data_IF_332743691838
#
_entry.id   IF_332743691838
#
_cell.length_a   1.000
_cell.length_b   1.000
_cell.length_c   1.000
_cell.angle_alpha   90.00
_cell.angle_beta   90.00
_cell.angle_gamma   90.00
#
_symmetry.space_group_name_H-M   'P 1'
#
loop_
_entity.id
_entity.type
_entity.pdbx_description
1 polymer ?
#
# COMPACT_ATOMS: atom_id res chain seq x y z
N UNK A 1 39.30 -23.52 14.01
CA UNK A 1 38.28 -23.76 14.10
C UNK A 1 37.58 -25.07 13.14
N UNK A 2 37.81 -26.32 13.48
CA UNK A 2 37.58 -27.31 12.31
C UNK A 2 35.84 -27.15 12.35
N UNK A 3 35.51 -26.77 11.09
CA UNK A 3 34.20 -26.57 11.43
C UNK A 3 33.78 -28.44 10.83
N UNK A 4 32.74 -29.32 11.68
CA UNK A 4 32.54 -30.36 11.75
C UNK A 4 32.32 -30.92 9.94
N UNK A 5 33.18 -32.00 9.24
CA UNK A 5 32.46 -32.34 7.72
C UNK A 5 30.58 -32.86 8.04
N UNK A 6 30.32 -33.31 9.24
CA UNK A 6 28.99 -33.25 9.42
C UNK A 6 28.36 -32.18 9.52
N UNK A 7 28.60 -30.80 10.17
CA UNK A 7 28.00 -29.77 10.07
C UNK A 7 27.89 -28.77 8.86
N UNK A 8 28.93 -28.86 7.89
CA UNK A 8 29.11 -28.13 6.45
C UNK A 8 27.96 -29.50 5.62
N UNK A 9 28.10 -30.54 5.63
CA UNK A 9 26.59 -31.25 5.13
C UNK A 9 25.99 -31.35 5.73
N UNK A 10 24.62 -31.25 6.92
CA UNK A 10 24.26 -30.81 7.52
C UNK A 10 23.76 -29.16 6.68
N UNK A 11 24.32 -28.48 6.91
CA UNK A 11 24.34 -26.89 6.19
C UNK A 11 23.86 -26.90 4.77
N UNK A 12 24.75 -28.00 4.13
CA UNK A 12 24.24 -27.92 2.56
C UNK A 12 23.07 -28.57 1.95
N UNK A 13 22.65 -29.70 3.52
CA UNK A 13 21.53 -29.89 3.10
C UNK A 13 20.30 -29.30 3.34
N UNK A 14 20.58 -28.56 4.02
CA UNK A 14 19.54 -27.50 4.73
C UNK A 14 19.34 -26.19 3.82
N UNK A 15 20.72 -25.89 2.85
CA UNK A 15 20.54 -24.85 2.28
C UNK A 15 19.43 -25.75 0.75
N UNK A 16 19.82 -27.00 0.60
CA UNK A 16 19.07 -27.49 -0.78
C UNK A 16 17.75 -27.49 -0.38
N UNK A 17 17.09 -28.27 0.64
CA UNK A 17 15.71 -28.39 1.68
C UNK A 17 15.06 -27.28 1.78
N UNK A 18 15.55 -25.48 2.06
CA UNK A 18 15.15 -24.47 1.45
C UNK A 18 14.31 -24.31 0.38
N UNK A 19 13.18 -23.47 0.84
CA UNK A 19 12.22 -23.19 -0.08
C UNK A 19 12.55 -22.61 -1.24
N UNK A 20 12.03 -22.46 -2.55
CA UNK A 20 12.91 -21.86 -3.62
C UNK A 20 12.76 -20.33 -3.64
N UNK A 21 11.79 -20.04 -2.92
CA UNK A 21 11.91 -18.19 -2.70
C UNK A 21 13.04 -17.94 -2.07
N UNK A 22 13.45 -18.72 -0.99
CA UNK A 22 14.74 -18.62 -0.12
C UNK A 22 16.00 -18.76 -0.62
N UNK A 23 15.93 -19.93 -1.41
CA UNK A 23 17.50 -20.19 -2.50
C UNK A 23 17.80 -19.49 -3.51
N UNK A 24 16.70 -19.15 -4.23
CA UNK A 24 16.99 -17.99 -5.58
C UNK A 24 17.06 -16.46 -4.82
N UNK A 25 16.91 -16.21 -3.84
CA UNK A 25 17.50 -14.65 -2.61
C UNK A 25 18.27 -14.32 -3.59
N UNK A 26 19.03 -12.73 -4.34
CA UNK A 26 19.60 -12.10 -4.66
C UNK A 26 20.72 -12.24 -3.53
N UNK A 27 21.89 -12.30 -3.89
CA UNK A 27 23.30 -11.70 -2.95
C UNK A 27 23.53 -10.77 -3.10
N UNK A 28 24.12 -9.97 -4.32
CA UNK A 28 24.37 -8.72 -4.62
C UNK A 28 23.08 -8.05 -4.91
N UNK A 29 23.26 -6.33 -5.23
CA UNK A 29 22.22 -5.46 -5.85
C UNK A 29 21.96 -5.90 -7.27
N UNK A 30 22.75 -6.16 -7.79
CA UNK A 30 22.79 -6.56 -9.48
C UNK A 30 21.92 -7.58 -9.65
N UNK A 31 21.77 -8.44 -8.68
CA UNK A 31 20.60 -9.60 -9.04
C UNK A 31 19.15 -9.05 -8.47
N UNK A 32 18.84 -8.00 -7.36
CA UNK A 32 17.83 -7.29 -7.50
C UNK A 32 16.60 -6.86 -8.82
N UNK A 33 15.74 -8.21 -8.95
CA UNK A 33 14.65 -7.87 -9.71
C UNK A 33 13.81 -7.09 -9.90
N UNK A 34 13.55 -5.81 -10.70
CA UNK A 34 12.65 -4.56 -9.86
C UNK A 34 13.31 -3.67 -9.01
N UNK A 35 12.69 -3.11 -8.87
CA UNK A 35 12.46 -2.04 -7.86
C UNK A 35 14.09 -0.84 -8.09
N UNK A 36 14.01 -0.98 -9.82
CA UNK A 36 15.54 0.33 -10.30
C UNK A 36 15.16 1.85 -9.46
N UNK A 37 14.06 2.24 -9.13
CA UNK A 37 13.75 3.47 -8.62
C UNK A 37 14.66 3.81 -7.20
N UNK A 38 14.98 2.45 -6.46
CA UNK A 38 15.04 2.67 -4.78
C UNK A 38 16.47 1.97 -5.54
N UNK A 39 17.38 0.73 -6.15
CA UNK A 39 18.12 0.22 -6.44
C UNK A 39 19.08 0.27 -7.49
N UNK A 40 18.38 0.97 -8.20
CA UNK A 40 19.24 1.34 -9.42
C UNK A 40 20.86 2.12 -8.88
N UNK A 41 21.52 2.15 -10.14
CA UNK A 41 23.43 1.83 -9.61
C UNK A 41 23.50 3.57 -9.64
N UNK A 42 22.52 4.58 -9.95
CA UNK A 42 22.07 5.99 -9.33
C UNK A 42 21.61 6.67 -8.60
N UNK A 43 20.55 5.57 -7.89
CA UNK A 43 20.18 5.84 -6.78
C UNK A 43 20.91 6.20 -5.80
N UNK A 44 19.90 7.21 -4.54
CA UNK A 44 20.44 7.16 -3.24
C UNK A 44 21.16 5.85 -2.35
N UNK A 45 20.10 5.16 -2.38
CA UNK A 45 20.35 3.73 -1.63
C UNK A 45 21.36 2.87 -2.00
N UNK A 46 21.79 2.85 -3.35
CA UNK A 46 22.72 1.92 -3.85
C UNK A 46 23.81 2.79 -3.77
N UNK A 47 24.06 3.97 -3.97
CA UNK A 47 25.30 4.76 -4.08
C UNK A 47 25.92 4.94 -2.10
N UNK A 48 25.01 4.62 -1.51
CA UNK A 48 24.99 4.92 -0.07
C UNK A 48 25.84 3.25 0.84
N UNK A 49 25.16 2.04 0.08
CA UNK A 49 25.52 0.71 0.40
C UNK A 49 26.52 0.54 -0.26
N UNK A 50 26.96 1.06 -1.39
CA UNK A 50 28.47 0.98 -2.02
C UNK A 50 29.71 2.06 -1.45
N UNK A 51 29.22 3.18 -0.73
CA UNK A 51 30.29 3.69 0.34
C UNK A 51 30.32 3.46 1.55
N UNK A 52 29.55 1.96 1.79
CA UNK A 52 29.39 2.14 3.05
C UNK A 52 29.16 3.14 4.53
N UNK A 53 27.70 3.87 3.83
CA UNK A 53 27.64 5.12 4.68
C UNK A 53 26.10 4.90 4.89
N UNK A 54 25.17 3.82 4.84
CA UNK A 54 23.92 3.82 5.26
C UNK A 54 23.36 3.95 6.43
N UNK A 55 22.58 4.86 6.58
CA UNK A 55 22.16 5.55 7.61
C UNK A 55 20.75 4.20 8.18
N UNK A 56 20.17 4.62 9.03
CA UNK A 56 18.87 3.78 9.80
C UNK A 56 17.36 4.04 8.25
N UNK A 57 17.22 3.21 7.55
CA UNK A 57 16.04 3.01 7.01
C UNK A 57 14.46 2.47 7.20
N UNK A 58 13.72 2.48 6.37
CA UNK A 58 12.36 2.08 6.29
C UNK A 58 11.80 1.29 5.04
N UNK A 59 11.58 0.07 4.46
CA UNK A 59 11.72 -0.50 3.35
C UNK A 59 9.86 -0.42 3.78
N UNK A 60 8.94 -0.26 2.83
CA UNK A 60 7.56 -0.37 2.90
C UNK A 60 7.22 -0.80 1.37
N UNK A 61 5.81 -1.45 1.53
CA UNK A 61 5.53 -1.90 0.34
C UNK A 61 4.92 -3.19 0.43
N UNK A 62 4.10 -3.53 -1.04
CA UNK A 62 3.01 -5.12 -0.72
C UNK A 62 3.99 -6.11 -0.43
N UNK A 63 3.39 -7.25 0.27
CA UNK A 63 4.42 -8.56 0.62
C UNK A 63 4.46 -9.24 -1.11
N UNK A 64 5.96 -9.92 -1.02
CA UNK A 64 6.24 -10.79 -1.68
C UNK A 64 7.63 -9.34 -2.80
N UNK A 65 7.85 -8.07 -2.67
CA UNK A 65 8.37 -7.51 -3.21
C UNK A 65 10.02 -7.17 -2.77
N UNK A 66 10.35 -8.13 -2.23
CA UNK A 66 11.78 -8.12 -1.68
C UNK A 66 12.55 -7.04 -0.74
N UNK A 67 11.39 -6.75 0.49
CA UNK A 67 11.39 -5.86 1.43
C UNK A 67 13.10 -6.91 2.31
N UNK A 68 12.69 -8.06 2.67
CA UNK A 68 13.60 -8.54 3.29
C UNK A 68 15.07 -9.30 2.73
N UNK A 69 14.85 -8.92 1.29
CA UNK A 69 15.88 -9.59 0.51
C UNK A 69 17.36 -8.12 0.20
N UNK A 70 16.30 -7.15 -0.25
CA UNK A 70 17.49 -6.03 -0.20
C UNK A 70 17.53 -5.82 1.10
N UNK A 71 17.26 -5.73 2.42
CA UNK A 71 18.06 -5.94 3.69
C UNK A 71 19.10 -6.79 3.87
N UNK A 72 19.43 -8.27 3.16
CA UNK A 72 20.15 -8.85 3.62
C UNK A 72 21.39 -8.55 2.21
N UNK A 73 20.65 -8.57 1.69
CA UNK A 73 21.71 -8.23 -0.25
C UNK A 73 22.57 -6.50 0.70
N UNK A 74 21.70 -5.54 1.67
CA UNK A 74 22.63 -4.59 2.17
C UNK A 74 23.53 -4.91 3.25
N UNK A 75 23.58 -6.32 4.04
CA UNK A 75 24.51 -6.60 5.05
C UNK A 75 25.50 -7.39 4.15
N UNK A 76 25.34 -7.97 3.39
CA UNK A 76 25.66 -8.91 2.87
C UNK A 76 27.26 -8.43 1.86
N UNK A 77 26.76 -6.83 1.42
CA UNK A 77 27.43 -5.38 0.32
C UNK A 77 28.92 -5.02 1.71
N UNK A 78 27.57 -4.11 3.17
CA UNK A 78 28.27 -3.50 4.12
C UNK A 78 29.31 -4.17 5.16
N UNK A 79 29.66 -5.66 4.94
CA UNK A 79 29.86 -6.78 6.16
C UNK A 79 30.02 -6.21 7.09
N UNK A 80 28.48 -6.03 7.56
CA UNK A 80 28.28 -5.49 8.86
C UNK A 80 27.64 -6.58 9.43
N UNK A 81 27.10 -7.02 10.75
CA UNK A 81 26.65 -8.12 11.43
C UNK A 81 25.07 -7.90 11.50
N UNK A 82 24.70 -9.18 10.85
CA UNK A 82 23.14 -8.92 10.51
C UNK A 82 22.60 -9.60 11.78
N UNK A 83 21.34 -8.84 12.35
CA UNK A 83 20.80 -9.81 12.85
C UNK A 83 18.85 -9.10 12.66
N UNK A 84 18.46 -10.23 12.74
CA UNK A 84 17.06 -10.40 12.49
C UNK A 84 16.19 -10.56 13.32
N UNK A 85 15.14 -9.63 13.67
CA UNK A 85 13.83 -9.49 15.03
C UNK A 85 12.88 -10.07 13.58
N UNK A 86 11.77 -10.62 14.03
CA UNK A 86 10.30 -10.44 13.74
C UNK A 86 9.19 -9.61 14.42
N UNK A 87 8.66 -8.44 14.48
CA UNK A 87 7.76 -7.90 15.56
C UNK A 87 7.01 -8.62 16.16
N UNK A 88 6.33 -9.27 15.27
CA UNK A 88 5.11 -10.81 15.77
C UNK A 88 5.34 -11.72 16.50
N UNK A 89 6.85 -12.30 16.46
CA UNK A 89 7.06 -12.76 17.77
C UNK A 89 8.23 -12.43 18.93
N UNK A 90 9.24 -11.05 18.60
CA UNK A 90 10.01 -11.04 19.32
C UNK A 90 9.70 -10.37 20.28
N UNK A 91 9.98 -10.04 21.49
CA UNK A 91 9.81 -8.84 22.49
C UNK A 91 10.86 -8.04 22.88
N UNK A 92 10.49 -7.53 24.02
CA UNK A 92 11.74 -6.48 24.60
C UNK A 92 13.09 -6.87 24.63
N UNK A 93 13.09 -8.49 25.86
CA UNK A 93 14.37 -9.16 25.99
C UNK A 93 15.31 -9.70 24.79
N UNK A 94 14.31 -9.52 23.35
CA UNK A 94 15.16 -9.96 22.11
C UNK A 94 16.16 -8.91 21.78
N UNK A 95 15.31 -8.09 22.03
CA UNK A 95 16.06 -6.55 21.43
C UNK A 95 17.07 -6.12 22.58
N UNK A 96 16.92 -6.18 23.63
CA UNK A 96 18.01 -6.13 24.71
C UNK A 96 19.28 -7.32 24.08
N UNK A 97 19.30 -8.33 24.10
CA UNK A 97 20.41 -9.00 23.67
C UNK A 97 21.10 -8.68 22.73
N UNK A 98 20.27 -8.30 21.13
CA UNK A 98 20.80 -7.40 20.09
C UNK A 98 21.29 -6.44 20.38
N UNK A 99 21.30 -5.18 21.36
CA UNK A 99 21.94 -4.07 21.43
C UNK A 99 22.87 -4.51 21.87
N UNK A 100 23.01 -5.28 23.38
CA UNK A 100 24.35 -5.72 23.97
C UNK A 100 25.36 -6.38 22.82
N UNK A 101 24.75 -7.72 22.33
CA UNK A 101 26.12 -7.76 20.96
C UNK A 101 26.36 -6.67 20.30
N UNK A 102 25.43 -5.59 19.68
CA UNK A 102 26.18 -4.74 18.90
C UNK A 102 27.25 -3.77 19.19
N UNK A 103 26.83 -3.26 20.66
CA UNK A 103 27.93 -2.78 21.58
C UNK A 103 29.24 -3.54 21.52
N UNK A 104 28.83 -4.79 21.34
CA UNK A 104 30.03 -5.48 21.59
C UNK A 104 30.93 -5.60 20.38
N UNK A 105 29.85 -6.07 19.58
CA UNK A 105 30.78 -6.28 18.12
C UNK A 105 31.51 -4.43 17.83
N UNK A 106 30.87 -3.65 18.20
CA UNK A 106 31.57 -2.26 17.83
C UNK A 106 32.52 -1.95 19.09
N UNK A 107 32.50 -2.43 19.96
CA UNK A 107 33.99 -1.42 21.05
C UNK A 107 34.86 -2.83 20.85
N UNK A 108 34.48 -3.87 20.57
CA UNK A 108 35.59 -5.43 20.11
C UNK A 108 36.49 -5.20 18.87
N UNK A 109 35.59 -5.02 18.15
CA UNK A 109 35.85 -5.72 16.87
C UNK A 109 35.28 -4.21 15.61
N UNK A 110 35.02 -2.72 16.13
CA UNK A 110 34.88 -1.91 14.99
C UNK A 110 33.78 -1.68 14.09
N UNK A 111 33.00 -3.22 14.08
CA UNK A 111 32.10 -3.23 12.83
C UNK A 111 30.79 -2.95 13.90
N UNK A 112 29.80 -2.58 12.56
CA UNK A 112 28.67 -2.10 12.65
C UNK A 112 27.61 -2.88 12.63
N UNK A 113 26.69 -3.14 13.31
CA UNK A 113 25.40 -4.04 13.48
C UNK A 113 23.99 -3.39 12.67
N UNK A 114 23.35 -4.38 11.61
CA UNK A 114 22.68 -3.83 11.01
C UNK A 114 21.53 -4.68 11.74
N UNK A 115 20.47 -4.08 12.42
CA UNK A 115 19.06 -4.43 12.76
C UNK A 115 18.02 -4.64 12.09
N UNK A 116 17.60 -5.49 11.17
CA UNK A 116 16.35 -6.06 10.79
C UNK A 116 15.27 -6.43 11.50
N UNK A 117 14.34 -5.21 11.24
CA UNK A 117 13.13 -5.73 11.75
C UNK A 117 11.57 -6.37 10.99
N UNK A 118 11.13 -7.07 10.67
CA UNK A 118 10.49 -7.53 10.06
C UNK A 118 9.12 -7.16 10.75
N UNK A 119 7.81 -6.57 9.75
CA UNK A 119 6.67 -6.25 10.34
C UNK A 119 6.84 -4.92 11.45
N UNK A 120 7.50 -4.19 11.48
CA UNK A 120 8.03 -3.18 12.45
C UNK A 120 6.85 -2.17 13.15
N UNK A 121 5.71 -2.04 12.23
CA UNK A 121 4.69 -1.46 12.93
C UNK A 121 3.68 -2.62 14.10
N UNK A 122 4.32 -3.53 13.86
CA UNK A 122 4.03 -4.36 14.89
C UNK A 122 4.24 -3.88 16.39
N UNK A 123 5.52 -3.80 16.30
CA UNK A 123 6.22 -3.38 17.66
C UNK A 123 5.03 -2.15 18.34
N UNK A 124 4.93 -2.43 19.59
CA UNK A 124 4.23 -1.15 20.29
C UNK A 124 5.15 0.31 20.01
N UNK A 125 4.68 1.31 20.95
CA UNK A 125 5.44 2.31 20.97
C UNK A 125 6.48 2.03 21.85
N UNK A 126 6.12 1.54 22.85
CA UNK A 126 7.61 1.53 24.11
C UNK A 126 9.04 0.59 23.43
N UNK A 127 7.90 -0.13 22.41
CA UNK A 127 9.47 -1.01 21.77
C UNK A 127 9.67 -0.17 20.75
N UNK A 128 9.39 0.76 20.03
CA UNK A 128 9.64 1.76 19.27
C UNK A 128 10.88 2.69 19.89
N UNK A 129 10.08 3.30 21.00
CA UNK A 129 10.67 4.18 21.58
C UNK A 129 12.30 3.42 22.01
N UNK A 130 12.37 2.43 22.67
CA UNK A 130 13.30 1.75 23.19
C UNK A 130 14.33 1.95 22.31
N UNK A 131 14.66 1.80 21.09
CA UNK A 131 14.98 1.33 19.77
C UNK A 131 15.70 2.89 19.88
N UNK A 132 15.54 4.17 19.80
CA UNK A 132 15.79 5.44 19.79
C UNK A 132 17.20 5.70 19.86
N UNK A 133 17.94 5.77 21.33
CA UNK A 133 18.96 5.73 21.92
C UNK A 133 19.82 4.66 20.78
N UNK A 134 20.10 4.14 20.15
CA UNK A 134 20.65 2.77 19.35
C UNK A 134 20.39 3.41 18.35
N UNK A 135 19.54 3.89 17.37
CA UNK A 135 19.77 4.54 16.08
C UNK A 135 20.37 5.83 16.21
N UNK A 136 20.36 6.24 17.50
CA UNK A 136 20.50 8.31 16.95
C UNK A 136 22.34 8.03 17.70
N UNK A 137 23.13 6.99 18.63
CA UNK A 137 24.16 6.98 18.70
C UNK A 137 25.16 6.01 17.62
N UNK A 138 24.21 5.50 16.45
CA UNK A 138 24.62 4.46 15.42
C UNK A 138 25.34 3.09 16.44
N UNK A 139 24.87 2.81 17.63
CA UNK A 139 24.83 1.28 18.05
C UNK A 139 24.78 0.36 17.21
N UNK A 140 23.05 0.70 16.58
CA UNK A 140 22.46 0.26 15.45
C UNK A 140 22.31 0.76 14.28
N UNK A 141 21.81 -0.12 12.82
CA UNK A 141 21.61 0.76 11.79
C UNK A 141 20.60 -0.36 11.66
N UNK A 142 19.17 0.52 11.83
CA UNK A 142 17.62 0.07 11.99
C UNK A 142 17.82 -0.21 10.46
N UNK A 143 16.95 -1.51 9.83
CA UNK A 143 16.31 -2.10 8.75
C UNK A 143 14.95 -1.97 9.15
N UNK A 144 13.73 -0.90 8.78
CA UNK A 144 12.21 -1.41 9.59
C UNK A 144 11.82 -1.89 8.16
N UNK A 145 11.19 -3.30 8.26
CA UNK A 145 10.02 -3.60 6.99
C UNK A 145 8.96 -3.47 7.28
N UNK A 146 7.74 -3.15 6.33
CA UNK A 146 6.22 -3.18 6.65
C UNK A 146 5.58 -3.03 5.49
N UNK A 147 4.52 -3.39 5.51
CA UNK A 147 3.56 -3.36 4.19
C UNK A 147 2.52 -2.39 4.70
N UNK A 148 2.38 -1.81 6.12
CA UNK A 148 1.87 -0.48 5.58
C UNK A 148 2.62 0.78 6.11
N UNK A 149 1.51 2.16 5.67
CA UNK A 149 2.15 2.98 5.71
C UNK A 149 2.99 3.75 6.89
N UNK A 150 4.31 3.35 6.90
CA UNK A 150 5.19 4.18 7.65
C UNK A 150 5.15 5.19 8.85
N UNK A 151 4.49 6.18 8.01
CA UNK A 151 4.02 7.55 9.11
C UNK A 151 2.80 7.50 9.40
N UNK A 152 1.94 6.50 9.66
CA UNK A 152 0.76 6.24 10.94
C UNK A 152 1.21 5.04 11.59
N UNK A 153 1.95 3.89 11.53
CA UNK A 153 2.30 2.51 12.02
C UNK A 153 3.59 3.06 12.94
N UNK A 154 4.84 3.77 12.16
CA UNK A 154 5.78 4.00 12.71
C UNK A 154 5.97 5.26 13.48
N UNK A 155 6.73 4.97 14.48
CA UNK A 155 6.68 6.34 15.59
C UNK A 155 7.44 7.61 14.85
N UNK A 156 7.08 8.86 14.76
CA UNK A 156 7.75 10.05 14.26
C UNK A 156 9.13 10.11 14.86
N UNK A 157 9.77 9.54 15.97
CA UNK A 157 10.85 9.58 16.28
C UNK A 157 11.80 9.20 15.26
N UNK A 158 11.19 7.70 15.14
CA UNK A 158 12.11 6.87 14.13
C UNK A 158 12.25 7.20 12.94
N UNK A 159 11.18 7.62 12.50
CA UNK A 159 10.59 8.41 10.80
C UNK A 159 11.56 9.34 10.63
N UNK A 160 11.82 10.20 11.58
CA UNK A 160 12.81 11.15 11.71
C UNK A 160 14.58 11.12 11.69
N UNK A 161 14.69 9.79 11.76
CA UNK A 161 15.85 9.23 12.12
C UNK A 161 16.40 8.59 11.17
N UNK A 162 15.46 7.90 10.11
CA UNK A 162 15.23 6.79 9.36
C UNK A 162 14.72 7.36 7.86
N UNK A 163 15.62 6.83 6.84
CA UNK A 163 15.45 7.35 5.33
C UNK A 163 13.98 6.05 5.09
N UNK A 164 13.17 6.51 4.44
CA UNK A 164 11.82 5.91 3.94
C UNK A 164 12.05 5.65 2.46
N UNK A 165 11.76 4.43 2.24
CA UNK A 165 12.22 3.51 0.73
C UNK A 165 10.70 3.04 0.19
N UNK A 166 10.04 3.44 -0.53
CA UNK A 166 8.57 2.14 -1.22
C UNK A 166 9.48 1.70 -2.19
N UNK A 167 8.55 0.09 -1.92
CA UNK A 167 8.49 -0.95 -2.71
C UNK A 167 7.94 -0.87 -3.35
N UNK A 168 7.38 -1.16 -5.17
CA UNK A 168 6.13 -1.16 -6.10
C UNK A 168 6.38 -2.83 -6.10
N UNK A 169 4.45 -2.82 -5.84
CA UNK A 169 4.70 -4.90 -6.99
C UNK A 169 5.82 -4.69 -8.11
N UNK A 170 5.97 -6.01 -8.00
CA UNK A 170 6.70 -6.61 -9.10
C UNK A 170 6.20 -6.18 -10.95
N UNK A 171 6.53 -5.94 -11.72
CA UNK A 171 5.94 -6.41 -13.21
C UNK A 171 6.16 -7.66 -13.18
N UNK A 172 4.29 -8.02 -14.35
CA UNK A 172 4.42 -9.02 -14.91
C UNK A 172 5.57 -9.54 -15.06
N UNK A 173 6.35 -8.34 -16.08
CA UNK A 173 7.36 -8.87 -17.18
C UNK A 173 8.59 -9.20 -15.76
N UNK A 174 8.91 -8.68 -14.74
CA UNK A 174 9.73 -8.96 -13.48
C UNK A 174 9.72 -10.52 -13.33
N UNK A 175 7.95 -10.51 -12.49
CA UNK A 175 7.47 -12.12 -12.17
C UNK A 175 8.20 -13.18 -13.03
N UNK A 176 7.82 -12.84 -14.19
CA UNK A 176 8.10 -13.99 -15.88
C UNK A 176 10.00 -14.18 -15.83
N UNK A 177 10.50 -13.01 -15.59
CA UNK A 177 11.83 -13.67 -15.17
C UNK A 177 12.09 -14.35 -14.27
N UNK A 178 11.71 -14.03 -12.69
CA UNK A 178 11.77 -14.61 -12.11
C UNK A 178 11.57 -16.02 -11.86
N UNK A 179 10.13 -16.43 -12.40
CA UNK A 179 9.76 -17.96 -12.96
C UNK A 179 10.83 -18.46 -13.74
N UNK A 180 11.12 -17.94 -15.06
CA UNK A 180 11.99 -18.43 -15.99
C UNK A 180 13.46 -18.89 -15.07
N UNK A 181 13.71 -18.09 -15.02
CA UNK A 181 15.12 -18.32 -13.33
C UNK A 181 15.06 -19.55 -12.75
N UNK A 182 14.07 -19.35 -12.36
CA UNK A 182 13.60 -20.69 -11.21
C UNK A 182 13.35 -21.94 -11.83
N UNK A 183 13.03 -22.39 -12.94
CA UNK A 183 12.91 -23.69 -14.19
C UNK A 183 14.18 -23.87 -14.21
N UNK A 184 14.99 -22.78 -14.91
CA UNK A 184 16.38 -22.90 -15.69
C UNK A 184 17.42 -23.17 -14.37
N UNK A 185 17.83 -22.22 -13.09
CA UNK A 185 18.89 -22.44 -12.59
C UNK A 185 18.99 -23.74 -11.97
N UNK A 186 20.46 -24.52 -12.37
CA UNK A 186 20.76 -25.96 -11.42
C UNK A 186 21.28 -25.52 -10.26
N UNK A 187 21.90 -24.64 -9.86
CA UNK A 187 22.54 -24.42 -8.78
C UNK A 187 21.44 -24.08 -7.36
N UNK A 188 20.53 -22.87 -7.87
CA UNK A 188 19.74 -22.38 -6.76
C UNK A 188 18.39 -22.43 -7.00
N UNK A 189 17.84 -23.05 -8.26
CA UNK A 189 16.15 -23.28 -8.85
C UNK A 189 16.32 -24.83 -8.96
N UNK A 190 15.02 -25.10 -9.83
CA UNK A 190 14.91 -26.33 -10.05
C UNK A 190 15.41 -26.80 -11.46
N UNK A 191 16.27 -26.46 -11.94
CA UNK A 191 16.94 -26.97 -13.19
C UNK A 191 17.61 -28.17 -13.20
N UNK A 192 18.15 -28.50 -11.99
CA UNK A 192 18.60 -29.76 -11.56
C UNK A 192 17.46 -30.97 -12.20
N UNK A 193 15.74 -30.45 -11.67
CA UNK A 193 14.79 -31.40 -11.89
C UNK A 193 14.63 -31.89 -13.85
N UNK A 194 15.01 -31.24 -14.42
CA UNK A 194 14.96 -31.14 -15.76
C UNK A 194 13.59 -30.79 -16.01
N UNK A 195 12.95 -29.64 -15.66
CA UNK A 195 11.70 -29.37 -16.19
C UNK A 195 12.13 -28.33 -16.92
N UNK A 196 10.52 -27.91 -17.59
CA UNK A 196 10.28 -27.25 -18.31
C UNK A 196 8.82 -26.62 -17.82
N UNK A 197 8.79 -25.07 -18.54
CA UNK A 197 7.40 -24.44 -18.30
C UNK A 197 6.77 -23.75 -19.54
N UNK A 198 5.90 -23.81 -19.60
CA UNK A 198 5.35 -23.34 -21.06
C UNK A 198 4.73 -22.10 -21.19
N UNK A 199 4.92 -21.03 -22.20
CA UNK A 199 4.97 -19.89 -22.30
C UNK A 199 3.50 -18.85 -21.82
N UNK A 200 2.32 -19.75 -21.65
CA UNK A 200 1.29 -19.43 -20.97
C UNK A 200 1.05 -19.69 -19.90
N UNK A 201 1.57 -20.54 -19.20
CA UNK A 201 1.61 -20.92 -18.01
C UNK A 201 2.64 -19.45 -17.17
N UNK A 202 3.48 -19.22 -17.50
CA UNK A 202 4.45 -18.50 -17.23
C UNK A 202 3.76 -16.72 -16.81
N UNK A 203 3.03 -17.00 -18.37
CA UNK A 203 1.76 -15.28 -18.46
C UNK A 203 0.88 -15.47 -17.38
N UNK A 204 0.24 -16.45 -17.16
CA UNK A 204 -0.73 -16.80 -15.98
C UNK A 204 -0.10 -16.91 -14.50
N UNK A 205 0.86 -17.43 -14.02
CA UNK A 205 1.83 -16.69 -13.22
C UNK A 205 2.12 -15.85 -12.64
N UNK A 206 2.49 -14.81 -13.46
CA UNK A 206 3.01 -13.69 -13.57
C UNK A 206 1.81 -12.80 -13.28
N UNK A 207 0.50 -13.10 -14.31
CA UNK A 207 -0.11 -12.00 -13.91
C UNK A 207 -1.37 -12.42 -12.37
N UNK A 208 -1.30 -13.79 -12.30
CA UNK A 208 -2.01 -13.73 -10.73
C UNK A 208 -1.50 -13.99 -9.88
N UNK A 209 -0.15 -13.87 -9.41
CA UNK A 209 0.74 -13.12 -8.36
C UNK A 209 0.57 -11.66 -8.27
N UNK A 210 0.27 -10.95 -8.77
CA UNK A 210 0.08 -9.40 -8.23
C UNK A 210 1.36 -8.79 -7.97
N UNK A 211 2.37 -9.67 -8.46
CA UNK A 211 3.70 -8.53 -8.08
C UNK A 211 4.54 -9.20 -7.04
N UNK A 212 3.61 -10.32 -6.05
CA UNK A 212 4.21 -11.57 -5.01
C UNK A 212 5.00 -12.80 -5.70
N UNK A 213 6.53 -12.48 -5.71
CA UNK A 213 7.42 -13.30 -6.45
C UNK A 213 7.41 -14.27 -5.84
N UNK A 214 7.30 -14.13 -4.35
CA UNK A 214 6.98 -15.10 -3.33
C UNK A 214 5.89 -16.54 -3.44
N UNK A 215 4.80 -15.62 -3.70
CA UNK A 215 3.84 -16.85 -4.42
C UNK A 215 4.34 -17.30 -5.74
N UNK A 216 4.57 -16.53 -6.81
CA UNK A 216 5.38 -17.27 -8.09
C UNK A 216 6.01 -18.17 -7.92
N UNK A 217 7.08 -18.13 -6.90
CA UNK A 217 7.98 -18.90 -7.06
C UNK A 217 7.62 -20.10 -6.29
N UNK A 218 6.45 -20.31 -5.03
CA UNK A 218 6.08 -21.35 -4.65
C UNK A 218 5.08 -22.31 -5.39
N UNK A 219 4.86 -21.43 -6.79
CA UNK A 219 4.15 -22.25 -7.06
C UNK A 219 4.38 -23.32 -8.44
N UNK A 220 6.21 -22.17 -9.03
CA UNK A 220 6.41 -23.07 -9.48
C UNK A 220 7.63 -24.45 -8.99
N UNK A 221 7.73 -23.90 -7.51
CA UNK A 221 8.45 -25.18 -6.60
C UNK A 221 7.67 -26.52 -6.62
N UNK A 222 6.08 -26.14 -6.18
CA UNK A 222 4.88 -27.50 -6.17
C UNK A 222 4.31 -27.66 -7.47
N UNK A 223 5.17 -27.29 -8.58
CA UNK A 223 5.07 -27.68 -9.82
C UNK A 223 6.02 -28.84 -10.49
N UNK A 224 6.90 -28.43 -9.95
CA UNK A 224 7.84 -29.26 -10.26
C UNK A 224 7.97 -30.62 -9.29
N UNK A 225 7.73 -30.53 -7.98
CA UNK A 225 7.93 -31.14 -6.93
C UNK A 225 6.12 -32.56 -7.02
N UNK A 226 5.39 -31.78 -7.60
CA UNK A 226 4.29 -33.10 -7.86
C UNK A 226 3.83 -33.46 -8.96
N UNK A 227 4.52 -32.96 -10.24
CA UNK A 227 4.09 -33.05 -11.95
C UNK A 227 4.89 -34.36 -11.95
N UNK A 228 4.24 -35.38 -12.47
CA UNK A 228 5.11 -36.95 -12.80
C UNK A 228 5.97 -36.39 -14.40
N UNK A 229 6.91 -37.01 -14.64
CA UNK A 229 7.65 -36.82 -16.07
C UNK A 229 6.92 -37.40 -17.08
N UNK A 230 7.26 -36.37 -18.43
CA UNK A 230 6.50 -37.21 -19.59
C UNK A 230 7.56 -38.21 -20.35
N UNK A 231 7.01 -38.93 -21.27
CA UNK A 231 7.79 -39.96 -21.90
C UNK A 231 9.06 -39.47 -22.70
N UNK A 232 9.45 -37.96 -22.78
CA UNK A 232 10.32 -37.55 -22.49
C UNK A 232 11.80 -37.23 -21.73
N UNK A 233 11.08 -37.83 -20.47
CA UNK A 233 11.97 -37.92 -19.34
C UNK A 233 12.14 -36.07 -18.64
N UNK A 234 11.05 -35.18 -19.13
CA UNK A 234 10.87 -33.62 -18.71
C UNK A 234 9.91 -33.34 -17.73
N UNK A 235 9.91 -33.02 -16.84
CA UNK A 235 8.60 -32.42 -15.90
C UNK A 235 7.87 -30.89 -17.09
N UNK A 236 6.74 -31.19 -17.62
CA UNK A 236 6.46 -29.86 -18.04
C UNK A 236 5.23 -29.28 -16.83
N UNK A 237 5.65 -27.87 -16.77
CA UNK A 237 4.37 -27.22 -16.12
C UNK A 237 3.93 -26.51 -17.02
N UNK A 238 2.90 -27.06 -17.66
CA UNK A 238 1.57 -26.37 -18.26
C UNK A 238 0.81 -25.47 -17.52
N UNK A 239 -0.01 -24.75 -18.30
CA UNK A 239 -1.05 -23.92 -17.75
C UNK A 239 -2.04 -24.46 -16.60
N UNK A 240 -2.75 -26.11 -16.92
CA UNK A 240 -3.41 -26.51 -16.45
C UNK A 240 -2.58 -27.24 -14.61
N UNK A 241 -1.52 -26.96 -14.79
CA UNK A 241 -0.52 -27.18 -13.86
C UNK A 241 -0.44 -26.28 -12.82
N UNK A 242 -0.38 -24.99 -13.36
CA UNK A 242 -0.09 -24.11 -12.70
C UNK A 242 -1.20 -23.47 -12.26
N UNK A 243 -2.09 -23.54 -12.95
CA UNK A 243 -3.91 -23.43 -12.25
C UNK A 243 -4.06 -24.19 -10.60
N UNK A 244 -3.20 -25.18 -10.96
CA UNK A 244 -3.86 -25.88 -9.88
C UNK A 244 -3.04 -25.74 -8.67
N UNK A 245 -1.42 -25.46 -8.96
CA UNK A 245 -0.54 -24.95 -8.19
C UNK A 245 -0.76 -23.38 -7.76
N UNK A 246 -1.89 -22.65 -8.12
CA UNK A 246 -2.22 -21.54 -7.47
C UNK A 246 -3.52 -21.79 -6.66
N UNK A 247 -4.57 -22.46 -7.04
CA UNK A 247 -6.10 -23.01 -6.92
C UNK A 247 -7.03 -21.97 -6.95
N UNK A 248 -6.43 -21.67 -8.49
CA UNK A 248 -7.18 -20.62 -9.17
C UNK A 248 -7.21 -21.23 -10.53
N UNK A 249 -8.12 -21.03 -11.48
CA UNK A 249 -8.52 -21.02 -12.78
C UNK A 249 -8.07 -19.98 -13.38
N UNK A 250 -7.16 -19.75 -14.73
CA UNK A 250 -6.77 -19.48 -15.92
C UNK A 250 -8.30 -18.72 -16.27
N UNK A 251 -8.87 -17.73 -15.86
CA UNK A 251 -10.01 -17.04 -16.56
C UNK A 251 -9.24 -16.77 -17.93
N UNK A 252 -9.76 -17.21 -19.08
CA UNK A 252 -9.84 -16.84 -20.76
C UNK A 252 -9.97 -16.05 -20.63
N UNK A 253 -9.36 -14.46 -20.10
CA UNK A 253 -9.31 -13.02 -20.67
C UNK A 253 -8.52 -13.21 -22.05
N UNK A 254 -8.98 -12.59 -22.96
CA UNK A 254 -8.06 -12.21 -23.97
C UNK A 254 -7.23 -11.70 -24.03
N UNK A 255 -5.72 -12.55 -24.49
CA UNK A 255 -4.18 -12.20 -24.17
C UNK A 255 -4.15 -10.30 -24.22
N UNK A 256 -4.73 -9.58 -24.13
CA UNK A 256 -4.35 -7.67 -23.97
C UNK A 256 -5.48 -7.40 -22.71
N UNK A 257 -4.06 -7.03 -21.62
CA UNK A 257 -3.76 -6.64 -20.78
C UNK A 257 -5.01 -5.45 -20.64
N UNK A 258 -5.44 -4.83 -21.54
CA UNK A 258 -6.57 -3.70 -21.75
C UNK A 258 -7.56 -3.81 -21.76
N UNK A 259 -7.64 -5.43 -21.95
CA UNK A 259 -9.59 -5.93 -21.82
C UNK A 259 -9.91 -5.55 -19.96
N UNK A 260 -8.72 -5.58 -18.87
CA UNK A 260 -9.64 -5.59 -17.79
C UNK A 260 -9.76 -4.46 -17.38
N UNK A 261 -8.79 -3.60 -17.77
CA UNK A 261 -8.54 -1.75 -17.40
C UNK A 261 -10.14 -1.63 -17.62
N UNK A 262 -10.19 -1.48 -19.10
CA UNK A 262 -11.36 -1.20 -20.54
C UNK A 262 -12.82 -1.69 -19.67
N UNK A 263 -12.41 -3.04 -18.74
CA UNK A 263 -14.16 -3.59 -18.28
C UNK A 263 -13.92 -2.95 -17.21
N UNK A 264 -13.38 -2.55 -16.22
CA UNK A 264 -13.15 -1.83 -15.02
C UNK A 264 -13.58 -0.08 -15.02
N UNK A 265 -12.84 -0.20 -16.43
CA UNK A 265 -13.37 1.24 -16.62
C UNK A 265 -14.69 1.58 -17.57
N UNK A 266 -14.93 0.63 -18.34
CA UNK A 266 -16.87 0.76 -18.96
C UNK A 266 -17.67 0.58 -17.83
N UNK A 267 -17.48 -0.60 -16.89
CA UNK A 267 -17.91 -0.04 -15.06
C UNK A 267 -18.65 1.06 -14.80
N UNK A 268 -16.78 2.05 -14.01
CA UNK A 268 -17.21 3.16 -13.48
C UNK A 268 -18.10 4.44 -14.54
N UNK A 269 -17.39 4.19 -15.63
CA UNK A 269 -18.08 5.08 -16.93
C UNK A 269 -20.06 4.41 -16.82
N UNK A 270 -19.96 3.49 -16.54
CA UNK A 270 -21.43 3.15 -16.72
C UNK A 270 -22.36 3.51 -15.68
N UNK A 271 -21.77 3.49 -13.97
CA UNK A 271 -22.09 3.89 -13.37
C UNK A 271 -22.48 5.54 -12.80
N UNK A 272 -21.19 6.37 -13.35
CA UNK A 272 -21.14 7.97 -13.67
C UNK A 272 -22.17 8.21 -15.16
N UNK A 273 -22.44 7.70 -15.86
CA UNK A 273 -23.08 7.99 -17.25
C UNK A 273 -24.71 7.72 -16.80
N UNK A 274 -24.89 7.02 -15.88
CA UNK A 274 -26.87 6.53 -15.45
C UNK A 274 -27.00 5.50 -16.37
N UNK A 275 -26.15 4.44 -16.63
CA UNK A 275 -26.64 3.65 -17.25
C UNK A 275 -26.90 2.34 -16.47
N UNK A 276 -28.14 1.47 -15.98
CA UNK A 276 -27.64 0.67 -15.00
C UNK A 276 -27.72 -0.60 -15.66
N UNK A 277 -28.24 -0.71 -16.91
CA UNK A 277 -28.07 -2.22 -17.46
C UNK A 277 -26.38 -2.61 -17.62
N UNK A 278 -26.00 -1.86 -18.45
CA UNK A 278 -24.24 -1.32 -18.82
C UNK A 278 -23.53 -1.80 -17.03
N UNK A 279 -23.89 -0.96 -16.52
CA UNK A 279 -23.25 -0.85 -14.93
C UNK A 279 -23.01 -2.82 -14.55
N UNK A 280 -24.52 -3.53 -14.31
CA UNK A 280 -24.90 -5.16 -13.83
C UNK A 280 -24.03 -5.81 -15.44
N UNK A 281 -24.25 -5.30 -16.41
CA UNK A 281 -23.76 -5.70 -17.76
C UNK A 281 -21.60 -6.20 -17.05
N UNK A 282 -21.66 -4.88 -17.27
CA UNK A 282 -20.18 -4.93 -16.81
C UNK A 282 -19.56 -5.86 -15.31
N UNK A 283 -20.73 -5.49 -14.48
CA UNK A 283 -20.51 -6.30 -12.94
C UNK A 283 -20.40 -7.69 -13.16
N UNK A 284 -21.11 -8.21 -13.79
CA UNK A 284 -21.17 -9.31 -14.33
C UNK A 284 -20.23 -10.04 -15.63
N UNK A 285 -19.46 -9.38 -16.08
CA UNK A 285 -18.78 -9.33 -16.78
C UNK A 285 -17.57 -9.80 -16.05
N UNK A 286 -16.85 -8.82 -14.93
CA UNK A 286 -15.78 -8.91 -14.06
C UNK A 286 -16.02 -10.50 -13.14
N UNK A 287 -16.92 -10.34 -12.71
CA UNK A 287 -17.34 -11.43 -11.86
C UNK A 287 -17.40 -12.88 -12.89
N UNK A 288 -17.71 -12.99 -13.53
CA UNK A 288 -17.28 -14.42 -14.62
C UNK A 288 -16.49 -14.68 -14.97
N UNK A 289 -15.59 -13.23 -14.86
CA UNK A 289 -13.78 -13.31 -15.38
C UNK A 289 -13.30 -13.97 -13.78
N UNK A 290 -14.15 -14.12 -12.80
CA UNK A 290 -13.16 -14.09 -11.49
C UNK A 290 -12.38 -12.76 -10.70
N UNK A 291 -13.33 -11.74 -11.15
CA UNK A 291 -12.15 -10.43 -10.61
C UNK A 291 -12.58 -10.60 -8.90
N UNK A 292 -11.44 -10.09 -8.33
CA UNK A 292 -11.61 -9.75 -6.72
C UNK A 292 -13.15 -8.81 -6.56
N UNK A 293 -14.09 -9.58 -5.64
CA UNK A 293 -14.88 -8.75 -5.30
C UNK A 293 -14.75 -7.59 -4.59
N UNK A 294 -13.63 -7.69 -3.89
CA UNK A 294 -13.22 -6.93 -2.45
C UNK A 294 -12.89 -4.81 -3.69
N UNK A 295 -12.40 -5.81 -4.98
CA UNK A 295 -11.60 -4.78 -5.27
C UNK A 295 -12.76 -4.12 -6.78
N UNK A 296 -13.67 -5.02 -6.73
CA UNK A 296 -15.03 -4.28 -7.29
C UNK A 296 -15.78 -3.49 -6.40
N UNK A 297 -15.89 -3.89 -4.79
CA UNK A 297 -16.66 -2.95 -4.23
C UNK A 297 -15.89 -2.12 -3.68
N UNK A 298 -14.73 -1.70 -4.06
CA UNK A 298 -14.32 -0.38 -3.95
C UNK A 298 -14.03 0.40 -4.79
N UNK A 299 -14.28 -0.10 -6.03
CA UNK A 299 -14.40 0.63 -7.21
C UNK A 299 -15.90 1.35 -6.87
N UNK A 300 -17.03 0.54 -7.03
CA UNK A 300 -17.85 1.02 -6.04
C UNK A 300 -18.11 2.53 -5.12
N UNK A 301 -17.35 2.19 -4.12
CA UNK A 301 -17.01 3.38 -2.89
C UNK A 301 -16.61 4.58 -3.45
N UNK A 302 -15.66 4.43 -4.57
CA UNK A 302 -14.91 5.36 -4.83
C UNK A 302 -15.91 6.35 -5.60
N UNK A 303 -16.76 5.62 -6.66
CA UNK A 303 -17.58 5.94 -7.66
C UNK A 303 -18.61 6.70 -7.16
N UNK A 304 -19.30 6.77 -5.70
CA UNK A 304 -20.19 6.72 -4.99
C UNK A 304 -19.49 7.86 -4.61
N UNK A 305 -18.72 8.25 -4.03
CA UNK A 305 -18.04 9.44 -3.24
C UNK A 305 -17.85 10.01 -4.01
N UNK A 306 -17.52 9.96 -5.92
CA UNK A 306 -16.44 10.71 -6.95
C UNK A 306 -17.53 11.86 -7.51
N UNK A 307 -18.43 10.75 -8.07
CA UNK A 307 -19.41 11.10 -9.16
C UNK A 307 -20.97 11.04 -8.77
N UNK A 308 -21.35 10.74 -7.38
CA UNK A 308 -22.66 10.88 -7.14
C UNK A 308 -22.66 12.08 -5.75
N UNK A 309 -21.83 11.76 -4.88
CA UNK A 309 -21.23 13.00 -3.68
C UNK A 309 -22.49 13.11 -3.11
N UNK A 310 -22.70 14.55 -2.58
CA UNK A 310 -23.44 14.97 -2.02
C UNK A 310 -24.72 15.31 -2.58
N UNK A 311 -24.89 14.93 -4.08
CA UNK A 311 -26.31 15.11 -4.46
C UNK A 311 -27.43 13.81 -4.59
N UNK A 312 -26.58 12.48 -3.77
CA UNK A 312 -27.68 11.44 -3.20
C UNK A 312 -26.58 10.54 -2.20
N UNK A 313 -26.54 11.29 -0.67
CA UNK A 313 -25.23 11.05 0.09
C UNK A 313 -25.63 9.41 0.89
N UNK A 314 -26.90 9.48 0.06
CA UNK A 314 -26.99 7.73 0.86
C UNK A 314 -26.27 6.72 -0.52
N UNK A 315 -25.49 7.07 -1.50
CA UNK A 315 -25.30 6.08 -2.59
C UNK A 315 -23.75 5.71 -2.07
N UNK A 316 -22.90 6.39 -0.80
CA UNK A 316 -21.75 6.08 -0.48
C UNK A 316 -22.15 4.94 0.65
N UNK A 317 -22.98 5.24 1.47
CA UNK A 317 -23.67 4.42 2.59
C UNK A 317 -24.10 2.54 1.94
N UNK A 318 -24.75 2.60 0.78
CA UNK A 318 -25.22 1.97 0.21
C UNK A 318 -23.89 1.06 -0.54
N UNK A 319 -23.09 1.43 -1.00
CA UNK A 319 -21.84 1.31 -1.21
C UNK A 319 -20.82 0.99 -0.18
N UNK A 320 -20.63 1.29 0.91
CA UNK A 320 -20.02 0.49 1.84
C UNK A 320 -20.49 -0.93 2.66
N UNK A 321 -21.71 -0.06 2.81
CA UNK A 321 -22.63 -1.61 3.06
C UNK A 321 -22.52 -3.03 1.89
N UNK A 322 -22.64 -2.58 1.12
CA UNK A 322 -22.81 -3.82 0.06
C UNK A 322 -21.18 -4.23 0.26
N UNK A 323 -20.02 -3.40 0.19
CA UNK A 323 -18.84 -3.57 0.48
C UNK A 323 -18.62 -4.83 1.74
N UNK A 324 -19.05 -4.52 2.67
CA UNK A 324 -19.04 -5.15 4.19
C UNK A 324 -19.41 -6.52 3.96
N UNK A 325 -21.00 -6.50 3.39
CA UNK A 325 -21.61 -7.22 3.50
C UNK A 325 -21.26 -8.60 1.96
N UNK A 326 -20.34 -8.41 0.74
CA UNK A 326 -20.12 -8.72 0.23
C UNK A 326 -18.87 -9.37 0.76
N UNK A 327 -17.74 -8.79 1.34
CA UNK A 327 -16.54 -9.85 1.83
C UNK A 327 -17.20 -10.88 2.93
N UNK A 328 -17.93 -10.41 3.60
CA UNK A 328 -18.70 -11.48 4.97
C UNK A 328 -19.30 -12.64 4.27
N UNK A 329 -19.61 -12.52 3.55
CA UNK A 329 -20.49 -13.19 2.56
C UNK A 329 -20.38 -14.39 1.70
N UNK A 330 -19.57 -13.82 0.66
CA UNK A 330 -18.74 -14.02 -0.27
C UNK A 330 -19.82 -14.84 -1.34
N UNK A 331 -18.76 -15.61 -2.56
CA UNK A 331 -19.85 -15.63 -3.76
C UNK A 331 -20.22 -16.90 -3.71
N UNK A 332 -21.19 -17.37 -4.14
CA UNK A 332 -22.07 -16.75 -5.09
C UNK A 332 -22.92 -15.39 -5.36
N UNK A 333 -23.44 -15.43 -3.69
CA UNK A 333 -24.70 -14.37 -3.43
C UNK A 333 -23.94 -13.27 -3.52
N UNK A 334 -22.40 -12.73 -2.93
CA UNK A 334 -22.44 -11.59 -2.96
C UNK A 334 -22.59 -10.32 -4.44
N UNK A 335 -22.65 -11.28 -5.62
CA UNK A 335 -23.21 -10.82 -7.16
C UNK A 335 -24.25 -10.26 -6.51
N UNK A 336 -25.54 -10.58 -6.01
CA UNK A 336 -26.85 -10.22 -5.57
C UNK A 336 -26.68 -8.45 -5.43
N UNK A 337 -25.68 -8.51 -4.20
CA UNK A 337 -25.25 -7.42 -3.07
C UNK A 337 -24.38 -6.26 -4.03
N UNK A 338 -23.66 -7.10 -5.10
CA UNK A 338 -23.33 -5.97 -5.81
C UNK A 338 -24.43 -5.44 -6.57
N UNK A 339 -24.62 -5.98 -7.22
CA UNK A 339 -25.73 -5.34 -8.64
C UNK A 339 -26.58 -4.63 -8.28
N UNK A 340 -27.36 -5.17 -6.54
CA UNK A 340 -28.03 -4.02 -5.74
C UNK A 340 -27.04 -2.23 -5.94
N UNK A 341 -26.16 -2.59 -5.52
CA UNK A 341 -25.37 -1.39 -5.50
C UNK A 341 -25.16 -0.32 -6.76
N UNK A 342 -24.63 -1.06 -7.24
CA UNK A 342 -24.30 -1.10 -8.92
C UNK A 342 -25.14 -0.36 -9.35
N UNK A 343 -27.04 -0.66 -9.32
CA UNK A 343 -27.50 -0.18 -10.33
C UNK A 343 -27.95 0.71 -8.87
N UNK A 344 -28.08 1.18 -8.04
CA UNK A 344 -28.38 2.18 -7.37
C UNK A 344 -27.36 3.33 -7.61
N UNK A 345 -26.24 2.86 -7.60
CA UNK A 345 -25.15 3.75 -7.64
C UNK A 345 -25.67 4.73 -9.02
N UNK A 346 -25.84 3.82 -10.25
CA UNK A 346 -25.94 4.08 -11.61
C UNK A 346 -27.17 5.22 -11.54
N UNK A 347 -28.40 4.71 -10.94
CA UNK A 347 -29.95 5.23 -11.05
C UNK A 347 -29.76 6.87 -10.20
N UNK A 348 -28.63 7.14 -9.03
CA UNK A 348 -28.35 8.23 -8.15
C UNK A 348 -28.29 9.52 -9.20
N UNK A 349 -28.64 10.54 -8.70
CA UNK A 349 -28.48 12.24 -9.46
C UNK A 349 -26.68 12.09 -8.89
N UNK A 350 -25.91 12.78 -9.89
CA UNK A 350 -24.59 12.83 -10.05
C UNK A 350 -24.40 13.99 -9.57
N UNK A 351 -22.94 14.14 -9.15
CA UNK A 351 -22.32 15.74 -8.76
C UNK A 351 -20.73 15.10 -8.29
N UNK A 352 -19.83 16.31 -8.83
CA UNK A 352 -18.61 15.87 -8.67
C UNK A 352 -17.77 17.31 -8.11
N UNK A 353 -18.90 17.73 -7.34
CA UNK A 353 -18.32 19.28 -6.53
C UNK A 353 -17.81 18.68 -5.47
N UNK A 354 -17.89 17.49 -4.68
CA UNK A 354 -17.04 17.47 -3.48
C UNK A 354 -15.47 16.91 -4.24
N UNK A 355 -15.55 16.18 -5.00
CA UNK A 355 -13.88 16.03 -5.83
C UNK A 355 -13.03 17.42 -5.91
N UNK A 356 -14.57 18.15 -7.10
CA UNK A 356 -13.58 19.63 -7.70
C UNK A 356 -12.85 19.85 -6.28
N UNK A 357 -13.82 20.60 -5.59
CA UNK A 357 -13.24 21.40 -4.30
C UNK A 357 -12.11 20.51 -3.28
N UNK A 358 -11.72 19.01 -3.21
CA UNK A 358 -10.80 18.87 -2.68
C UNK A 358 -9.36 18.82 -3.45
N UNK A 359 -9.77 18.72 -4.82
CA UNK A 359 -8.40 19.38 -5.76
C UNK A 359 -8.14 20.83 -6.10
N UNK A 360 -9.44 21.34 -6.05
CA UNK A 360 -8.94 22.66 -5.88
C UNK A 360 -8.10 23.63 -4.65
N UNK A 361 -8.39 22.44 -3.64
CA UNK A 361 -8.15 23.14 -1.97
C UNK A 361 -6.80 22.62 -2.10
N UNK A 362 -6.23 21.68 -2.50
CA UNK A 362 -5.16 21.32 -2.68
C UNK A 362 -4.37 21.72 -3.70
N UNK A 363 -4.50 22.31 -4.94
CA UNK A 363 -3.45 23.39 -5.44
C UNK A 363 -3.35 24.66 -4.78
N UNK A 364 -4.50 25.50 -4.35
CA UNK A 364 -4.04 26.09 -3.35
C UNK A 364 -3.26 26.29 -2.21
N UNK A 365 -3.20 25.06 -1.36
CA UNK A 365 -2.75 25.13 -0.45
C UNK A 365 -0.85 24.22 -1.36
N UNK A 366 -0.96 24.23 -2.31
CA UNK A 366 0.62 24.33 -3.04
C UNK A 366 1.03 25.47 -3.27
N UNK A 367 0.46 26.46 -4.12
CA UNK A 367 0.62 27.94 -4.51
C UNK A 367 1.31 28.69 -3.56
N UNK A 368 0.31 28.19 -2.34
CA UNK A 368 0.58 29.13 -1.22
C UNK A 368 1.27 28.91 0.31
N UNK A 369 2.23 28.03 0.10
CA UNK A 369 3.01 27.61 1.23
C UNK A 369 3.58 28.14 2.28
N UNK A 370 2.93 29.16 2.74
CA UNK A 370 3.14 29.87 3.95
C UNK A 370 2.40 30.18 4.29
N UNK A 371 0.87 29.93 4.28
CA UNK A 371 -0.34 30.50 4.64
C UNK A 371 -0.67 30.42 6.20
N UNK A 372 -0.63 31.47 6.85
CA UNK A 372 -1.53 31.50 8.26
C UNK A 372 -3.10 31.53 8.84
N UNK A 373 -2.91 30.41 9.39
CA UNK A 373 -4.61 30.18 9.71
C UNK A 373 -5.14 31.55 10.57
N UNK A 374 -5.80 31.99 10.13
CA UNK A 374 -6.20 33.06 11.05
C UNK A 374 -6.90 33.57 12.57
N UNK A 375 -6.05 34.30 13.26
CA UNK A 375 -5.59 34.39 14.69
C UNK A 375 -6.90 33.96 15.62
N UNK A 376 -8.37 34.43 15.35
CA UNK A 376 -9.30 33.94 16.28
C UNK A 376 -9.64 32.85 15.98
N UNK A 377 -9.15 31.70 14.74
CA UNK A 377 -9.63 30.25 14.69
C UNK A 377 -8.48 29.56 15.29
N UNK A 378 -7.50 30.05 15.74
CA UNK A 378 -6.13 29.60 16.22
C UNK A 378 -6.30 29.21 17.52
N UNK A 379 -5.88 27.78 18.38
CA UNK A 379 -6.70 27.13 19.63
C UNK A 379 -6.12 27.92 20.22
N UNK A 380 -7.01 27.76 21.37
CA UNK A 380 -7.25 28.74 22.57
C UNK A 380 -6.99 28.18 23.79
N UNK A 381 -7.20 26.87 23.73
CA UNK A 381 -7.25 25.74 25.49
C UNK A 381 -5.82 25.99 25.97
N UNK A 382 -4.88 26.64 25.65
CA UNK A 382 -3.68 26.01 26.68
C UNK A 382 -3.58 27.67 26.92
N UNK A 383 -2.66 27.68 28.39
CA UNK A 383 -2.32 29.00 29.19
C UNK A 383 -1.45 30.09 28.71
N UNK A 384 -1.63 31.11 28.27
CA UNK A 384 -1.57 31.90 27.36
C UNK A 384 -1.60 32.48 26.35
N UNK A 385 -2.69 31.78 25.30
CA UNK A 385 -3.37 31.56 24.24
C UNK A 385 -3.39 33.27 23.78
N UNK A 386 -4.25 33.96 24.59
CA UNK A 386 -4.69 35.12 24.23
C UNK A 386 -3.57 36.22 24.39
N UNK A 387 -2.40 35.73 25.30
CA UNK A 387 -1.74 36.60 24.79
C UNK A 387 -1.06 36.32 23.89
N UNK A 388 -0.73 35.84 22.64
CA UNK A 388 -0.26 35.27 21.64
C UNK A 388 -1.72 35.77 20.16
N UNK A 389 -2.72 36.28 21.31
CA UNK A 389 -3.49 36.77 19.88
C UNK A 389 -4.75 35.75 19.29
N UNK A 390 -4.10 34.59 20.07
CA UNK A 390 -4.93 33.17 19.57
C UNK A 390 -6.55 32.87 20.19
N UNK A 391 -7.67 32.85 18.85
CA UNK A 391 -8.84 32.93 19.70
C UNK A 391 -9.72 33.97 19.84
N UNK A 392 -8.98 34.96 19.67
CA UNK A 392 -9.15 36.50 20.17
C UNK A 392 -10.43 36.75 18.93
N UNK A 393 -11.67 37.68 19.51
CA UNK A 393 -12.29 37.88 18.24
C UNK A 393 -13.27 36.43 17.53
N UNK A 394 -13.00 35.02 17.91
CA UNK A 394 -14.02 34.80 17.53
C UNK A 394 -15.00 34.47 17.77
N UNK A 395 -16.15 34.40 17.06
CA UNK A 395 -17.73 34.12 16.97
C UNK A 395 -18.29 32.97 16.87
N UNK A 396 -19.04 32.02 17.92
CA UNK A 396 -19.33 31.18 18.18
C UNK A 396 -20.90 30.45 17.69
N UNK A 397 -20.67 30.23 16.98
CA UNK A 397 -22.31 30.31 15.86
C UNK A 397 -23.65 29.64 16.42
N UNK A 398 -23.38 29.07 17.72
CA UNK A 398 -24.32 28.19 18.75
C UNK A 398 -24.96 29.78 19.02
N UNK A 399 -24.01 30.72 19.20
CA UNK A 399 -24.85 31.78 19.61
C UNK A 399 -25.66 33.00 19.10
N UNK A 400 -25.56 32.42 17.99
CA UNK A 400 -26.25 33.17 16.52
C UNK A 400 -27.96 32.40 15.91
N UNK A 401 -28.51 33.23 15.46
CA UNK A 401 -29.68 32.74 15.24
C UNK A 401 -29.30 31.65 14.01
N UNK A 402 -30.02 30.66 13.72
CA UNK A 402 -29.87 29.28 12.62
C UNK A 402 -28.06 28.82 13.02
N UNK A 403 -27.50 28.96 14.41
CA UNK A 403 -26.36 29.00 14.50
C UNK A 403 -25.23 29.12 13.43
N UNK A 404 -25.43 30.14 12.52
CA UNK A 404 -24.87 30.99 11.90
C UNK A 404 -24.52 32.66 12.41
N UNK A 405 -23.30 32.35 11.79
CA UNK A 405 -22.74 34.13 12.16
C UNK A 405 -21.68 34.06 10.83
N UNK A 406 -21.30 35.38 9.94
CA UNK A 406 -20.46 35.57 9.02
C UNK A 406 -19.25 36.04 9.99
N UNK A 407 -18.35 35.13 9.47
CA UNK A 407 -16.73 35.85 9.68
C UNK A 407 -16.12 34.58 9.25
N UNK A 408 -14.73 35.39 8.90
CA UNK A 408 -13.46 34.44 8.10
C UNK A 408 -12.76 33.58 8.89
N UNK A 409 -13.07 32.25 7.63
CA UNK A 409 -12.62 31.20 8.08
C UNK A 409 -11.72 30.57 7.03
N UNK A 410 -11.61 30.84 6.01
CA UNK A 410 -9.94 30.95 5.13
C UNK A 410 -9.24 31.69 5.87
N UNK A 411 -7.93 31.50 5.13
CA UNK A 411 -7.07 32.44 5.50
C UNK A 411 -6.85 33.38 4.27
N UNK A 412 -6.36 34.84 5.10
CA UNK A 412 -6.87 36.01 4.47
C UNK A 412 -6.67 36.49 2.64
N UNK A 413 -5.51 35.48 3.16
CA UNK A 413 -4.92 35.25 1.14
C UNK A 413 -5.55 34.59 0.53
N UNK A 414 -6.65 33.69 0.72
CA UNK A 414 -7.81 32.78 0.32
C UNK A 414 -9.21 33.16 0.40
N UNK A 415 -9.21 34.61 1.25
CA UNK A 415 -11.02 35.00 2.01
C UNK A 415 -11.89 34.99 0.36
N UNK A 416 -11.10 34.90 -0.38
CA UNK A 416 -12.07 35.51 -2.05
C UNK A 416 -12.42 33.93 -2.77
N UNK A 417 -11.56 32.98 -2.48
CA UNK A 417 -11.66 31.94 -2.73
C UNK A 417 -12.96 31.02 -2.39
N UNK A 418 -13.70 30.43 -3.35
CA UNK A 418 -14.64 29.35 -3.43
C UNK A 418 -14.22 27.70 -3.80
N UNK A 419 -14.32 27.03 -3.05
CA UNK A 419 -14.00 26.04 -3.09
C UNK A 419 -15.04 24.95 -3.50
N UNK A 420 -16.13 24.72 -2.83
CA UNK A 420 -17.12 23.75 -3.28
C UNK A 420 -18.57 24.33 -3.62
N UNK A 421 -18.32 24.41 -5.32
CA UNK A 421 -19.44 24.74 -5.84
C UNK A 421 -20.63 24.12 -5.80
N UNK A 422 -21.37 23.87 -5.18
CA UNK A 422 -22.76 23.17 -4.70
C UNK A 422 -23.76 23.55 -5.94
N UNK A 423 -24.01 22.13 -6.72
CA UNK A 423 -24.60 21.91 -7.96
C UNK A 423 -26.41 21.76 -7.34
N UNK A 424 -26.91 21.97 -8.77
CA UNK A 424 -28.43 21.79 -8.78
C UNK A 424 -29.12 19.90 -8.50
N UNK A 425 -27.83 19.22 -8.69
CA UNK A 425 -28.89 18.40 -8.84
C UNK A 425 -28.88 17.41 -7.38
N UNK A 426 -30.38 16.71 -7.68
CA UNK A 426 -30.70 15.54 -6.30
C UNK A 426 -30.41 16.84 -5.13
N UNK A 427 -30.10 16.26 -3.73
CA UNK A 427 -30.23 16.63 -2.42
C UNK A 427 -29.19 18.13 -2.63
N UNK A 428 -28.09 18.33 -3.34
CA UNK A 428 -27.52 19.30 -3.55
C UNK A 428 -28.02 20.40 -3.59
N UNK A 429 -29.11 20.68 -3.97
CA UNK A 429 -30.36 21.53 -4.31
C UNK A 429 -30.67 21.83 -3.16
N UNK A 430 -30.91 21.51 -2.22
CA UNK A 430 -31.50 21.33 -0.90
C UNK A 430 -30.23 22.31 0.18
N UNK A 431 -29.40 21.55 -0.04
CA UNK A 431 -28.19 22.39 0.45
C UNK A 431 -27.82 23.92 0.41
N UNK A 432 -27.94 23.91 -1.23
CA UNK A 432 -27.65 25.14 -1.86
C UNK A 432 -28.69 26.37 -1.46
N UNK A 433 -30.19 25.78 -1.44
CA UNK A 433 -31.43 26.54 -0.75
C UNK A 433 -31.13 26.94 0.75
N UNK A 434 -30.83 26.03 1.45
CA UNK A 434 -30.15 26.38 2.89
C UNK A 434 -29.61 27.37 3.13
N UNK A 435 -28.29 27.13 2.33
CA UNK A 435 -26.65 28.13 2.68
C UNK A 435 -27.29 29.27 2.33
N UNK A 436 -27.61 29.32 0.80
CA UNK A 436 -28.32 30.94 1.04
C UNK A 436 -29.31 31.54 1.97
N UNK A 437 -30.39 30.73 2.22
CA UNK A 437 -31.35 31.23 3.05
C UNK A 437 -30.23 31.72 4.42
N UNK A 438 -29.44 30.89 5.24
CA UNK A 438 -28.23 31.28 6.10
C UNK A 438 -27.61 33.02 5.97
N UNK A 439 -27.17 32.59 5.17
CA UNK A 439 -26.13 33.96 4.45
C UNK A 439 -27.44 35.47 4.08
N UNK A 440 -28.52 35.26 3.91
CA UNK A 440 -29.53 36.32 3.97
C UNK A 440 -29.88 36.62 5.07
N UNK A 441 -30.74 35.65 5.75
CA UNK A 441 -30.66 35.72 7.51
C UNK A 441 -29.31 36.66 8.15
N UNK A 442 -28.59 36.27 7.47
CA UNK A 442 -27.45 37.11 8.37
C UNK A 442 -26.91 38.41 7.97
N UNK A 443 -27.25 38.64 6.54
CA UNK A 443 -27.06 40.21 5.81
C UNK A 443 -28.08 41.12 6.87
N UNK A 444 -29.35 40.37 6.79
CA UNK A 444 -30.69 40.82 7.68
C UNK A 444 -30.24 41.80 8.77
N UNK A 445 -29.66 40.52 9.96
CA UNK A 445 -29.35 41.16 10.84
C UNK A 445 -28.05 41.62 10.98
N UNK A 446 -27.02 41.85 10.53
CA UNK A 446 -26.17 42.84 10.32
C UNK A 446 -26.51 44.31 10.09
N UNK A 447 -27.77 44.86 9.52
CA UNK A 447 -28.25 45.69 8.78
C UNK A 447 -29.31 46.61 10.58
N UNK A 448 -29.90 45.41 11.08
CA UNK A 448 -30.56 46.00 12.36
C UNK A 448 -29.47 45.93 13.85
N UNK A 449 -27.87 46.12 13.82
CA UNK A 449 -27.54 46.06 14.48
C UNK A 449 -26.86 47.34 14.30
#
# INVERSE_FOLDING_TARGET
>A
MDTDLFEYARQNKMKKESPLAARLRPQTLEEIVGQEHIVGKDRLLYRAIKADKLGSIILYGPPGTGKTTIAKVIANTTKADFVQLNATVSGKKDMEEVIERAKENRGMYGRNTILFIDEIHRFNKGQQDYLLPFVEDGTVILIGATTENPYFEVNGALISRSRIFELKSLSTGDISKLIRRAVTDKEKGMGSYNAAIDDDAVEFLADICDGDARMALNAVELGVMTTDRSEDGIIHITLEVAEQCIQKRAVKYDKDGDNHYDTISAFIKSMRGSDPDAAVFYLAKMLNAGEDIKFIARRMVICASEDVGNADPQALQVAVSAFLAAERIGMPESQIILSQAAAYIATAPKSNSAVEAIYEAGRAVQETPNITIPPHLQDAHYKSAQKLGHGVGYKYSHDYKNNYVKQQYLPYELKDREFYHISENGYEKKIKEHMLKLKREAEEQDIEA
#
